data_IF_750621675027
#
_entry.id   IF_750621675027
#
_cell.length_a   1.000
_cell.length_b   1.000
_cell.length_c   1.000
_cell.angle_alpha   90.00
_cell.angle_beta   90.00
_cell.angle_gamma   90.00
#
_symmetry.space_group_name_H-M   'P 1'
#
loop_
_entity.id
_entity.type
_entity.pdbx_description
1 polymer ?
#
# COMPACT_ATOMS: atom_id res chain seq x y z
N UNK A 1 66.92 48.22 38.58
CA UNK A 1 67.99 48.03 38.22
C UNK A 1 68.22 47.16 36.96
N UNK A 2 68.68 47.70 35.58
CA UNK A 2 69.15 46.76 34.75
C UNK A 2 68.43 45.76 33.66
N UNK A 3 67.96 46.05 32.71
CA UNK A 3 68.42 46.23 31.11
C UNK A 3 68.63 44.27 31.45
N UNK A 4 67.70 43.53 30.18
CA UNK A 4 68.37 44.08 28.33
C UNK A 4 66.59 43.37 27.35
N UNK A 5 66.93 43.91 26.38
CA UNK A 5 66.54 43.82 25.11
C UNK A 5 67.33 42.81 24.71
N UNK A 6 67.03 42.19 23.72
CA UNK A 6 67.34 41.53 22.27
C UNK A 6 65.89 41.12 21.78
N UNK A 7 65.33 41.55 20.17
CA UNK A 7 64.81 41.09 19.53
C UNK A 7 65.29 40.45 18.64
N UNK A 8 64.27 38.96 17.94
CA UNK A 8 64.46 38.31 17.45
C UNK A 8 63.15 38.51 16.11
N UNK A 9 63.34 39.21 15.15
CA UNK A 9 62.24 38.64 13.91
C UNK A 9 62.65 37.63 13.86
N UNK A 10 61.04 37.03 13.58
CA UNK A 10 60.67 35.64 12.79
C UNK A 10 59.75 36.33 12.03
N UNK A 11 60.26 35.77 10.51
CA UNK A 11 58.76 35.97 9.53
C UNK A 11 58.09 35.22 9.48
N UNK A 12 56.91 35.85 9.13
CA UNK A 12 55.41 34.99 8.96
C UNK A 12 55.34 34.45 7.31
N UNK A 13 55.10 33.53 7.10
CA UNK A 13 55.01 32.56 6.32
C UNK A 13 53.68 32.62 5.47
N UNK A 14 53.14 33.22 4.90
CA UNK A 14 51.82 32.75 4.92
C UNK A 14 52.06 31.49 3.91
N UNK A 15 50.84 30.57 4.58
CA UNK A 15 50.48 29.56 3.58
C UNK A 15 49.06 29.67 3.35
N UNK A 16 49.02 30.18 2.13
CA UNK A 16 47.75 29.98 1.02
C UNK A 16 47.25 28.70 0.96
N UNK A 17 46.45 28.07 2.06
CA UNK A 17 45.59 26.62 1.77
C UNK A 17 44.67 27.10 0.57
N UNK A 18 44.51 26.66 -0.60
CA UNK A 18 43.71 26.69 -1.42
C UNK A 18 42.82 25.34 -1.12
N UNK A 19 41.52 25.66 -0.71
CA UNK A 19 41.14 24.66 -0.63
C UNK A 19 40.50 24.47 -1.43
N UNK A 20 40.38 23.13 -2.94
CA UNK A 20 39.85 22.55 -3.65
C UNK A 20 38.45 22.23 -3.29
N UNK A 21 37.22 22.66 -3.34
CA UNK A 21 36.19 21.76 -3.03
C UNK A 21 36.03 21.12 -4.25
N UNK A 22 36.46 19.66 -4.41
CA UNK A 22 35.98 18.56 -5.04
C UNK A 22 34.30 18.29 -4.80
N UNK A 23 33.65 19.40 -5.66
CA UNK A 23 32.07 18.73 -5.88
C UNK A 23 32.44 17.19 -6.50
N UNK A 24 31.93 16.31 -5.68
CA UNK A 24 31.84 15.01 -5.95
C UNK A 24 30.28 15.24 -6.64
N UNK A 25 30.26 14.95 -7.79
CA UNK A 25 28.63 14.79 -8.51
C UNK A 25 28.64 13.32 -7.41
N UNK A 26 27.83 13.36 -7.30
CA UNK A 26 27.42 11.99 -6.94
C UNK A 26 26.68 11.49 -8.68
N UNK A 27 27.35 10.01 -9.57
CA UNK A 27 26.53 10.06 -10.37
C UNK A 27 25.18 9.22 -10.35
N UNK A 28 24.35 10.50 -11.04
CA UNK A 28 22.93 10.15 -10.99
C UNK A 28 22.77 8.48 -11.06
N UNK A 29 22.38 7.42 -10.64
CA UNK A 29 22.40 6.23 -11.07
C UNK A 29 21.73 6.05 -12.49
N UNK A 30 21.77 6.45 -13.80
CA UNK A 30 21.55 5.86 -14.81
C UNK A 30 20.75 4.40 -14.65
N UNK A 31 19.67 3.96 -15.03
CA UNK A 31 19.16 2.92 -14.89
C UNK A 31 20.33 1.97 -15.66
N UNK A 32 20.73 0.89 -15.35
CA UNK A 32 21.31 -0.24 -16.26
C UNK A 32 20.47 -0.34 -17.63
N UNK A 33 21.51 -0.27 -18.85
CA UNK A 33 20.63 -0.74 -20.02
C UNK A 33 19.97 -1.75 -20.05
N UNK A 34 19.97 -2.41 -19.12
CA UNK A 34 19.07 -3.79 -19.25
C UNK A 34 18.43 -4.49 -17.87
N UNK A 35 18.80 -3.22 -16.92
CA UNK A 35 18.02 -3.11 -16.08
C UNK A 35 16.50 -3.32 -15.78
N UNK A 36 16.12 -3.77 -14.64
CA UNK A 36 14.58 -3.99 -14.27
C UNK A 36 14.17 -5.49 -14.24
N UNK A 37 12.63 -5.62 -13.41
CA UNK A 37 12.12 -7.29 -13.82
C UNK A 37 10.98 -6.49 -14.44
N UNK A 38 10.73 -7.89 -14.62
CA UNK A 38 9.19 -7.86 -15.55
C UNK A 38 7.81 -7.28 -14.92
N UNK A 39 7.55 -7.74 -13.69
CA UNK A 39 7.00 -7.14 -12.58
C UNK A 39 7.06 -6.55 -11.72
N UNK A 40 6.80 -5.48 -10.90
CA UNK A 40 6.99 -5.03 -9.90
C UNK A 40 5.46 -4.44 -9.01
N UNK A 41 5.73 -5.15 -7.90
CA UNK A 41 4.21 -5.10 -7.19
C UNK A 41 4.37 -3.94 -5.88
N UNK A 42 3.42 -3.05 -5.95
CA UNK A 42 3.40 -2.17 -4.81
C UNK A 42 2.11 -2.19 -3.94
N UNK A 43 2.51 -2.14 -2.60
CA UNK A 43 1.03 -2.03 -1.80
C UNK A 43 0.35 -2.13 -0.79
N UNK A 44 -0.08 -2.48 -0.02
CA UNK A 44 -0.96 -2.44 1.37
C UNK A 44 -0.95 -4.31 1.74
N UNK A 45 -2.08 -4.17 2.74
CA UNK A 45 -2.24 -5.45 2.91
C UNK A 45 -3.32 -6.17 2.14
N UNK A 46 -3.87 -5.94 1.67
CA UNK A 46 -4.46 -6.58 0.29
C UNK A 46 -3.81 -7.00 -0.40
N UNK A 47 -2.87 -6.68 -0.69
CA UNK A 47 -1.66 -6.91 -1.73
C UNK A 47 -0.25 -8.06 -1.39
N UNK A 48 -0.18 -7.74 0.02
CA UNK A 48 0.91 -8.43 1.07
C UNK A 48 0.20 -9.83 1.29
N UNK A 49 -1.14 -9.62 1.34
CA UNK A 49 -1.91 -10.70 2.50
C UNK A 49 -1.44 -11.96 3.04
N UNK A 50 -2.37 -12.51 3.95
CA UNK A 50 -1.26 -13.51 4.47
C UNK A 50 -2.72 -14.26 5.59
N UNK A 51 -1.75 -14.60 6.90
CA UNK A 51 -2.92 -15.45 7.54
C UNK A 51 -3.20 -14.57 8.93
N UNK A 52 -3.93 -15.03 10.11
CA UNK A 52 -4.27 -14.55 11.33
C UNK A 52 -3.34 -14.49 11.97
N UNK A 53 -2.13 -15.26 11.94
CA UNK A 53 -1.29 -14.82 12.55
C UNK A 53 -0.30 -13.40 12.30
N UNK A 54 -0.07 -13.50 11.04
CA UNK A 54 0.85 -12.64 11.22
C UNK A 54 -0.46 -11.10 10.70
N UNK A 55 -1.65 -11.31 10.92
CA UNK A 55 -2.30 -10.42 11.05
C UNK A 55 -2.36 -9.72 12.67
N UNK A 56 -2.20 -10.80 13.30
CA UNK A 56 -2.24 -10.77 15.42
C UNK A 56 -0.59 -10.17 15.56
N UNK A 57 0.40 -10.45 14.70
CA UNK A 57 1.71 -9.75 14.93
C UNK A 57 1.60 -7.95 14.54
N UNK A 58 0.71 -7.67 13.51
CA UNK A 58 0.84 -6.62 13.01
C UNK A 58 -0.27 -5.46 13.89
N UNK A 59 -0.60 -6.37 15.22
CA UNK A 59 -1.90 -5.39 15.97
C UNK A 59 -1.40 -5.02 17.33
N UNK A 60 0.23 -5.80 17.24
CA UNK A 60 0.64 -5.59 18.22
C UNK A 60 1.44 -4.16 18.40
N UNK A 61 1.50 -3.06 19.87
CA UNK A 61 2.23 -2.22 20.25
C UNK A 61 3.43 -2.36 19.79
N UNK A 62 4.11 -1.53 19.06
CA UNK A 62 5.07 -1.46 18.71
C UNK A 62 5.61 -2.25 17.84
N UNK A 63 5.18 -2.93 17.47
CA UNK A 63 5.73 -4.27 15.86
C UNK A 63 6.55 -3.47 15.11
N UNK A 64 7.34 -3.83 14.57
CA UNK A 64 8.11 -3.11 12.96
C UNK A 64 7.33 -3.39 12.13
N UNK A 65 6.80 -2.60 11.17
CA UNK A 65 6.33 -2.74 9.65
C UNK A 65 6.38 -4.11 9.08
N UNK A 66 5.52 -4.87 8.92
CA UNK A 66 5.94 -6.57 8.15
C UNK A 66 5.02 -6.53 6.89
N UNK A 67 6.58 -7.16 6.42
CA UNK A 67 6.30 -6.81 4.72
C UNK A 67 6.79 -8.36 4.28
N UNK A 68 6.44 -9.39 4.94
CA UNK A 68 5.59 -10.36 4.48
C UNK A 68 4.87 -10.57 3.67
N UNK A 69 5.12 -11.65 3.09
CA UNK A 69 3.86 -11.84 2.09
C UNK A 69 3.52 -13.18 2.12
N UNK A 70 1.68 -13.24 1.90
CA UNK A 70 1.50 -14.41 2.16
C UNK A 70 1.75 -15.59 0.75
N UNK A 71 1.68 -16.33 0.60
CA UNK A 71 2.06 -17.48 0.09
C UNK A 71 0.87 -17.71 -0.88
N UNK A 72 0.10 -17.12 -0.95
CA UNK A 72 -1.69 -17.52 -1.54
C UNK A 72 -1.99 -15.80 -1.92
N UNK A 73 -1.11 -14.72 -1.82
CA UNK A 73 -1.70 -13.35 -1.69
C UNK A 73 -1.87 -13.26 -3.85
N UNK A 74 -2.79 -12.29 -4.29
CA UNK A 74 -2.53 -12.31 -5.49
C UNK A 74 -1.47 -11.93 -6.26
N UNK A 75 -0.17 -11.42 -5.91
CA UNK A 75 0.85 -11.29 -6.31
C UNK A 75 1.69 -12.76 -6.44
N UNK A 76 1.62 -13.16 -5.27
CA UNK A 76 2.14 -14.69 -5.50
C UNK A 76 1.68 -15.43 -6.34
N UNK A 77 0.37 -15.46 -6.61
CA UNK A 77 -0.37 -16.36 -7.47
C UNK A 77 -0.30 -16.20 -9.01
N UNK A 78 -0.69 -14.59 -9.22
CA UNK A 78 -0.01 -14.23 -10.29
C UNK A 78 1.37 -14.49 -11.11
N UNK A 79 2.70 -14.35 -9.85
CA UNK A 79 3.58 -14.46 -10.14
C UNK A 79 4.29 -15.84 -10.19
N UNK A 80 3.15 -17.11 -10.09
CA UNK A 80 2.79 -18.45 -10.15
C UNK A 80 2.40 -18.71 -11.61
N UNK A 81 1.32 -17.87 -11.98
CA UNK A 81 0.34 -18.23 -13.25
C UNK A 81 1.45 -17.63 -14.23
N UNK A 82 2.24 -16.86 -14.24
CA UNK A 82 3.28 -15.88 -15.30
C UNK A 82 4.53 -17.39 -15.22
N UNK A 83 4.79 -17.87 -14.37
CA UNK A 83 5.96 -18.77 -14.39
C UNK A 83 7.67 -17.96 -13.61
N UNK A 84 7.01 -16.64 -13.09
CA UNK A 84 8.02 -15.84 -12.33
C UNK A 84 8.36 -15.92 -11.33
N UNK A 85 7.54 -16.46 -10.35
CA UNK A 85 7.81 -16.58 -8.94
C UNK A 85 9.08 -17.48 -8.60
N UNK A 86 9.55 -16.69 -7.61
CA UNK A 86 10.93 -17.14 -7.25
C UNK A 86 12.17 -17.25 -8.07
N UNK A 87 11.61 -16.17 -9.53
CA UNK A 87 13.39 -15.51 -10.00
C UNK A 87 13.47 -14.27 -10.03
N UNK A 88 14.52 -13.98 -10.60
CA UNK A 88 14.98 -12.48 -11.12
C UNK A 88 14.04 -11.26 -11.79
N UNK A 89 13.01 -11.88 -12.19
CA UNK A 89 11.68 -11.22 -13.00
C UNK A 89 10.62 -10.25 -12.07
N UNK A 90 10.32 -10.97 -11.46
CA UNK A 90 9.24 -10.53 -9.84
C UNK A 90 10.06 -9.77 -8.71
N UNK A 91 9.25 -8.70 -8.76
CA UNK A 91 9.52 -8.39 -6.94
C UNK A 91 8.27 -8.23 -6.66
N UNK A 92 7.40 -8.21 -5.37
CA UNK A 92 7.03 -7.78 -3.88
C UNK A 92 7.14 -6.84 -3.21
N UNK A 93 6.78 -5.97 -3.03
CA UNK A 93 7.31 -4.58 -1.99
C UNK A 93 6.33 -4.36 -1.54
N UNK A 94 5.28 -4.96 -1.12
CA UNK A 94 3.96 -4.83 -0.60
C UNK A 94 4.12 -5.03 0.61
N UNK A 95 3.94 -4.08 1.67
CA UNK A 95 3.31 -4.04 3.23
C UNK A 95 2.29 -4.01 4.03
N UNK A 96 2.24 -4.84 4.76
CA UNK A 96 0.90 -4.85 5.72
C UNK A 96 0.82 -3.16 6.49
N UNK A 97 0.05 -2.25 6.27
CA UNK A 97 -0.13 -1.41 6.86
C UNK A 97 0.19 0.16 6.13
N UNK A 98 1.15 -0.45 4.70
CA UNK A 98 2.07 0.58 4.21
C UNK A 98 0.52 1.46 3.82
N UNK A 99 0.86 2.61 3.29
CA UNK A 99 -0.13 3.87 3.58
C UNK A 99 0.52 4.38 2.27
N UNK A 100 -0.25 5.74 1.35
CA UNK A 100 0.19 6.55 0.45
C UNK A 100 1.11 7.62 1.04
N UNK A 101 0.73 8.05 1.96
CA UNK A 101 1.69 9.22 2.30
C UNK A 101 1.50 9.38 4.11
N UNK A 102 0.65 8.76 5.29
CA UNK A 102 0.48 9.02 6.11
C UNK A 102 0.92 8.17 7.34
N UNK A 103 1.49 8.85 8.40
CA UNK A 103 2.04 8.22 9.49
C UNK A 103 2.97 6.98 9.52
N UNK A 104 3.61 6.43 11.10
CA UNK A 104 4.53 5.97 11.48
C UNK A 104 4.55 4.15 9.88
N UNK A 105 5.75 3.55 9.69
CA UNK A 105 5.31 2.49 8.70
C UNK A 105 5.65 2.91 7.59
N UNK A 106 5.44 2.22 6.52
CA UNK A 106 6.13 2.04 4.97
C UNK A 106 4.65 2.72 4.41
N UNK A 107 5.42 3.78 3.11
CA UNK A 107 4.49 4.86 2.47
C UNK A 107 5.12 3.97 1.16
N UNK A 108 4.08 4.20 0.13
CA UNK A 108 3.85 4.21 -1.24
C UNK A 108 5.48 4.46 -1.38
N UNK A 109 5.67 5.71 -1.36
CA UNK A 109 7.26 6.37 -1.80
C UNK A 109 8.56 5.52 -1.16
N UNK A 110 8.45 4.70 0.19
CA UNK A 110 8.98 3.73 0.40
C UNK A 110 9.26 2.73 -0.23
N UNK A 111 8.58 1.96 -0.66
CA UNK A 111 8.07 0.81 -1.80
C UNK A 111 8.87 1.23 -2.83
N UNK A 112 8.63 1.77 -3.32
CA UNK A 112 8.78 2.26 -4.82
C UNK A 112 10.75 2.70 -4.62
N UNK A 113 11.08 3.32 -3.65
CA UNK A 113 12.64 3.62 -3.01
C UNK A 113 13.25 2.23 -3.07
N UNK A 114 12.75 1.40 -2.38
CA UNK A 114 13.11 -0.32 -1.89
C UNK A 114 12.96 -0.83 -3.16
N UNK A 115 12.41 -1.10 -4.38
CA UNK A 115 12.15 -1.34 -5.48
C UNK A 115 12.98 -0.88 -6.53
N UNK A 116 13.70 0.51 -6.38
CA UNK A 116 14.66 1.04 -7.41
C UNK A 116 16.17 0.32 -6.31
N UNK A 117 16.45 0.46 -5.34
CA UNK A 117 17.98 -0.16 -4.69
C UNK A 117 17.65 -1.90 -4.98
N UNK A 118 16.98 -2.50 -5.30
CA UNK A 118 16.90 -3.47 -5.49
C UNK A 118 16.87 -4.04 -6.98
N UNK A 119 17.49 -2.46 -7.75
CA UNK A 119 17.07 -2.96 -9.01
C UNK A 119 15.88 -3.60 -9.66
N UNK A 120 14.99 -3.43 -9.17
CA UNK A 120 13.82 -3.44 -9.62
C UNK A 120 13.05 -2.76 -11.06
N UNK A 121 13.12 -1.54 -11.27
CA UNK A 121 13.13 -0.58 -11.87
C UNK A 121 13.91 -0.40 -13.05
N UNK A 122 13.56 -0.39 -14.28
CA UNK A 122 14.30 -0.22 -15.08
C UNK A 122 13.88 -0.42 -17.04
N UNK A 123 15.08 -0.18 -17.97
CA UNK A 123 13.75 -0.58 -19.01
C UNK A 123 13.17 -1.67 -19.43
N UNK A 124 13.71 -2.56 -19.09
CA UNK A 124 12.93 -4.02 -18.97
C UNK A 124 11.94 -4.31 -18.15
N UNK A 125 11.36 -3.54 -17.22
CA UNK A 125 10.21 -3.74 -16.37
C UNK A 125 8.79 -3.04 -16.82
N UNK A 126 8.40 -4.15 -17.24
CA UNK A 126 6.87 -4.58 -18.04
C UNK A 126 5.65 -4.05 -17.72
N UNK A 127 5.48 -4.02 -16.26
CA UNK A 127 4.29 -3.59 -15.73
C UNK A 127 4.63 -2.95 -14.20
N UNK A 128 3.91 -2.11 -13.82
CA UNK A 128 3.99 -2.11 -12.07
C UNK A 128 2.52 -2.34 -11.36
N UNK A 129 2.13 -2.91 -10.46
CA UNK A 129 1.01 -2.93 -10.11
C UNK A 129 0.33 -2.23 -8.40
N UNK A 130 -0.23 -1.45 -8.72
CA UNK A 130 -0.56 -0.84 -7.19
C UNK A 130 -2.00 -0.67 -6.56
N UNK A 131 -1.43 -1.35 -5.30
CA UNK A 131 -2.69 -1.47 -4.83
C UNK A 131 -2.70 -0.70 -2.78
N UNK A 132 -3.28 0.15 -2.68
CA UNK A 132 -2.99 1.26 -1.38
C UNK A 132 -4.45 2.30 -1.42
N UNK A 133 -4.11 3.22 -0.51
CA UNK A 133 -4.78 4.15 -0.16
C UNK A 133 -5.98 3.91 1.12
N UNK A 134 -6.41 2.44 1.68
CA UNK A 134 -6.82 2.24 2.74
C UNK A 134 -6.58 2.92 4.32
N UNK A 135 -5.25 2.50 4.41
CA UNK A 135 -4.63 2.99 5.50
C UNK A 135 -3.80 4.32 5.60
N UNK A 136 -4.47 4.84 4.70
CA UNK A 136 -4.46 6.71 5.06
C UNK A 136 -4.88 7.22 6.37
N UNK A 137 -4.85 8.29 6.69
CA UNK A 137 -5.50 8.99 7.39
C UNK A 137 -6.16 10.41 6.38
N UNK A 138 -7.17 10.41 6.21
CA UNK A 138 -8.12 11.10 4.99
C UNK A 138 -9.41 12.12 5.82
N UNK A 139 -9.35 13.39 5.26
CA UNK A 139 -9.80 14.72 6.20
C UNK A 139 -8.87 14.72 6.94
N UNK A 140 -10.10 15.53 7.70
CA UNK A 140 -9.51 16.48 8.81
C UNK A 140 -8.82 15.61 10.23
N UNK A 141 -9.09 14.24 10.86
CA UNK A 141 -8.58 13.28 11.80
C UNK A 141 -7.71 12.58 11.35
N UNK A 142 -6.94 12.19 12.53
CA UNK A 142 -5.69 11.02 12.04
C UNK A 142 -6.28 9.52 12.13
N UNK A 143 -7.69 8.84 12.30
CA UNK A 143 -8.01 7.84 12.29
C UNK A 143 -7.80 7.44 11.09
N UNK A 144 -7.24 5.55 10.97
CA UNK A 144 -6.85 5.11 10.31
C UNK A 144 -7.89 3.70 9.48
N UNK A 145 -7.23 3.03 8.67
CA UNK A 145 -8.85 1.92 8.61
C UNK A 145 -8.85 0.55 10.11
N UNK A 146 -7.69 0.45 10.38
CA UNK A 146 -7.30 -0.23 11.59
C UNK A 146 -8.11 0.46 12.79
N UNK A 147 -8.19 1.52 13.06
CA UNK A 147 -8.93 2.38 14.57
C UNK A 147 -10.10 1.99 13.67
N UNK A 148 -10.82 2.29 12.49
CA UNK A 148 -11.53 2.12 12.24
C UNK A 148 -12.93 1.10 12.06
N UNK A 149 -12.18 -0.07 11.89
CA UNK A 149 -12.28 -1.66 12.29
C UNK A 149 -12.68 -1.51 13.75
N UNK A 150 -11.49 -1.21 14.28
CA UNK A 150 -11.61 -1.69 15.80
C UNK A 150 -12.15 -1.01 16.58
N UNK A 151 -12.61 0.51 16.73
CA UNK A 151 -13.21 1.54 16.84
C UNK A 151 -14.43 1.85 16.98
N UNK A 152 -15.31 1.20 15.39
CA UNK A 152 -16.57 1.72 14.94
C UNK A 152 -17.06 0.73 14.69
N UNK A 153 -16.45 0.17 13.82
CA UNK A 153 -16.85 -1.68 12.57
C UNK A 153 -17.29 -2.49 13.70
N UNK A 154 -16.86 -3.03 14.54
CA UNK A 154 -16.66 -3.63 15.93
C UNK A 154 -17.43 -2.71 16.97
N UNK A 155 -17.59 -1.63 17.13
CA UNK A 155 -18.68 -0.83 18.35
C UNK A 155 -20.25 -1.38 18.02
N UNK A 156 -20.67 -2.69 18.04
CA UNK A 156 -21.96 -2.31 17.80
C UNK A 156 -23.17 -2.03 18.43
N UNK A 157 -22.51 -1.25 19.72
CA UNK A 157 -23.75 -0.46 20.59
C UNK A 157 -23.44 1.09 19.71
N UNK A 158 -22.74 1.64 19.65
CA UNK A 158 -22.18 2.87 19.36
C UNK A 158 -22.72 3.32 17.93
N UNK A 159 -22.12 2.20 17.28
CA UNK A 159 -22.04 1.95 15.35
C UNK A 159 -21.03 2.49 14.72
N UNK A 160 -21.19 2.40 13.15
CA UNK A 160 -19.95 3.30 12.54
C UNK A 160 -21.03 3.57 11.36
N UNK A 161 -21.97 4.45 12.06
CA UNK A 161 -22.50 5.72 11.17
C UNK A 161 -21.71 6.96 10.88
N UNK A 162 -22.06 7.62 10.20
CA UNK A 162 -21.37 8.88 9.61
C UNK A 162 -20.99 9.68 10.91
N UNK A 163 -21.32 9.81 11.63
CA UNK A 163 -21.17 10.87 12.62
C UNK A 163 -19.53 10.33 13.60
N UNK A 164 -19.36 8.73 13.12
CA UNK A 164 -18.34 8.36 13.93
C UNK A 164 -16.92 9.12 13.40
N UNK A 165 -16.85 9.41 12.21
CA UNK A 165 -15.45 10.11 11.16
C UNK A 165 -15.29 11.72 12.25
N UNK A 166 -16.57 12.21 12.56
CA UNK A 166 -16.67 13.38 13.68
C UNK A 166 -16.15 13.42 14.84
N UNK A 167 -16.50 11.95 15.73
CA UNK A 167 -16.18 11.66 16.73
C UNK A 167 -14.80 11.39 16.85
N UNK A 168 -14.15 11.27 15.73
CA UNK A 168 -12.83 10.58 15.91
C UNK A 168 -12.72 8.92 15.66
N UNK A 169 -13.51 8.63 15.62
CA UNK A 169 -13.65 6.90 15.86
C UNK A 169 -13.56 6.30 14.37
N UNK A 170 -13.59 6.70 13.77
CA UNK A 170 -13.46 6.27 12.26
C UNK A 170 -12.78 7.17 11.14
N UNK A 171 -12.05 6.94 9.97
CA UNK A 171 -11.08 7.56 9.54
C UNK A 171 -12.16 8.98 8.48
N UNK A 172 -11.75 9.53 8.77
CA UNK A 172 -13.01 10.58 7.57
C UNK A 172 -12.85 10.68 6.42
N UNK A 173 -13.63 9.89 5.96
CA UNK A 173 -14.18 9.00 4.53
C UNK A 173 -14.41 10.51 3.93
N UNK A 174 -14.92 11.81 3.95
CA UNK A 174 -15.02 12.76 3.32
C UNK A 174 -13.77 13.65 2.47
N UNK A 175 -13.06 13.03 3.31
CA UNK A 175 -11.18 13.69 2.68
C UNK A 175 -10.81 12.72 1.40
N UNK A 176 -11.96 11.66 1.40
CA UNK A 176 -11.09 10.39 0.38
C UNK A 176 -12.06 11.32 -0.90
N UNK A 177 -11.57 11.67 -2.00
CA UNK A 177 -11.69 12.40 -3.36
C UNK A 177 -10.46 12.54 -4.11
N UNK A 178 -10.69 12.15 -5.26
CA UNK A 178 -10.10 11.88 -7.17
C UNK A 178 -8.76 12.79 -6.58
N UNK A 179 -9.04 14.25 -5.96
CA UNK A 179 -7.83 15.38 -6.51
C UNK A 179 -6.59 14.97 -5.23
N UNK A 180 -7.50 14.87 -3.93
CA UNK A 180 -6.56 13.98 -2.68
C UNK A 180 -5.52 12.95 -2.81
N UNK A 181 -6.40 12.23 -3.48
CA UNK A 181 -5.90 11.05 -4.20
C UNK A 181 -4.98 10.99 -5.18
N UNK A 182 -4.92 11.60 -6.42
CA UNK A 182 -3.84 12.04 -7.40
C UNK A 182 -2.84 12.66 -6.60
N UNK A 183 -2.93 13.58 -5.62
CA UNK A 183 -2.22 14.88 -5.02
C UNK A 183 -0.84 13.74 -4.17
N UNK A 184 -1.37 12.64 -3.76
CA UNK A 184 -0.75 12.09 -3.05
C UNK A 184 -0.18 10.75 -3.50
N UNK A 185 -0.26 9.80 -4.49
CA UNK A 185 -0.19 9.51 -5.50
C UNK A 185 1.30 9.85 -7.00
N UNK A 186 0.66 10.82 -7.21
CA UNK A 186 1.58 11.35 -8.45
C UNK A 186 2.90 11.42 -8.49
N UNK A 187 3.45 11.86 -7.35
CA UNK A 187 4.90 11.87 -7.01
C UNK A 187 5.44 10.22 -6.92
N UNK A 188 5.15 9.30 -6.84
CA UNK A 188 5.18 8.04 -7.12
C UNK A 188 4.77 7.29 -8.32
N UNK A 189 3.84 7.48 -8.99
CA UNK A 189 4.07 7.48 -10.71
C UNK A 189 4.71 7.97 -11.36
N UNK A 190 5.09 9.21 -11.05
CA UNK A 190 6.16 10.27 -11.82
C UNK A 190 7.75 9.69 -11.45
N UNK A 191 8.12 8.87 -10.13
CA UNK A 191 8.93 8.19 -9.97
C UNK A 191 9.36 6.96 -10.38
N UNK A 192 8.32 5.98 -10.77
CA UNK A 192 8.00 4.68 -11.62
C UNK A 192 8.08 5.00 -12.88
N UNK A 193 7.37 6.21 -13.62
CA UNK A 193 7.56 6.72 -15.11
C UNK A 193 8.91 7.36 -15.48
N UNK A 194 10.22 7.85 -14.49
CA UNK A 194 11.34 7.60 -14.70
C UNK A 194 11.91 6.79 -15.14
N UNK A 195 12.49 6.07 -13.25
CA UNK A 195 12.98 5.01 -13.98
C UNK A 195 12.48 3.08 -13.93
N UNK A 196 11.20 3.10 -14.40
CA UNK A 196 10.41 2.23 -15.40
C UNK A 196 9.88 3.22 -16.40
N UNK A 197 10.49 3.56 -17.50
CA UNK A 197 9.96 4.28 -18.44
C UNK A 197 8.91 3.49 -19.48
N UNK A 198 9.60 2.53 -19.81
CA UNK A 198 8.66 1.28 -20.59
C UNK A 198 7.32 0.61 -19.59
N UNK A 199 7.50 0.75 -18.62
CA UNK A 199 6.46 -0.19 -17.92
C UNK A 199 5.11 0.41 -17.99
N UNK A 200 3.77 -0.28 -17.95
CA UNK A 200 2.52 0.01 -18.13
C UNK A 200 2.29 0.29 -16.44
N UNK A 201 1.79 1.18 -15.84
CA UNK A 201 1.45 1.32 -14.74
C UNK A 201 -0.06 0.88 -14.24
N UNK A 202 -0.55 0.17 -13.03
CA UNK A 202 -1.67 -0.61 -13.53
C UNK A 202 -2.02 0.34 -11.83
N UNK A 203 -3.48 1.10 -11.60
CA UNK A 203 -4.01 0.88 -10.50
C UNK A 203 -5.14 -0.42 -9.55
N UNK A 204 -4.27 -0.97 -8.94
CA UNK A 204 -5.28 -2.61 -8.59
C UNK A 204 -6.16 -2.11 -7.93
N UNK A 205 -7.70 -2.06 -8.33
CA UNK A 205 -8.93 -1.84 -6.92
C UNK A 205 -8.81 -2.45 -5.66
N UNK A 206 -9.59 -2.11 -5.01
CA UNK A 206 -9.84 -3.26 -3.91
C UNK A 206 -10.99 -3.88 -3.89
N UNK A 207 -11.14 -5.02 -3.62
CA UNK A 207 -11.99 -6.24 -4.22
C UNK A 207 -13.58 -5.74 -3.43
N UNK A 208 -14.77 -6.33 -4.08
CA UNK A 208 -16.39 -6.14 -3.23
C UNK A 208 -16.47 -6.37 -1.39
N UNK A 209 -16.24 -5.23 -0.83
CA UNK A 209 -16.39 -5.32 0.37
C UNK A 209 -17.73 -5.72 0.63
N UNK A 210 -18.65 -4.85 0.52
CA UNK A 210 -20.33 -4.75 0.83
C UNK A 210 -20.74 -4.92 -0.71
N UNK A 211 -22.08 -5.36 -0.69
CA UNK A 211 -23.04 -5.71 -1.95
C UNK A 211 -23.14 -4.17 -1.85
N UNK A 212 -23.61 -3.83 -3.24
CA UNK A 212 -23.93 -1.97 -3.84
C UNK A 212 -25.23 -1.77 -2.55
N UNK A 213 -25.07 -0.61 -2.83
CA UNK A 213 -26.13 0.37 -1.74
C UNK A 213 -26.42 -0.25 -0.15
N UNK A 214 -25.76 -1.41 0.35
CA UNK A 214 -25.86 -1.81 1.51
C UNK A 214 -25.18 -0.86 2.88
N UNK A 215 -25.72 -0.80 3.75
CA UNK A 215 -24.82 -0.03 5.00
C UNK A 215 -25.16 -0.80 6.33
N UNK A 216 -24.43 -2.09 5.73
CA UNK A 216 -24.46 -3.31 6.47
C UNK A 216 -23.15 -3.47 6.50
N UNK A 217 -22.34 -3.89 7.49
CA UNK A 217 -21.37 -4.49 7.63
C UNK A 217 -21.29 -5.65 8.23
N UNK A 218 -20.90 -6.88 7.65
CA UNK A 218 -20.59 -8.59 8.72
C UNK A 218 -18.88 -8.79 8.87
N UNK A 219 -19.06 -9.08 9.60
CA UNK A 219 -17.96 -10.28 10.32
C UNK A 219 -18.07 -11.55 10.84
N UNK A 220 -18.19 -12.43 9.84
CA UNK A 220 -18.42 -14.10 10.12
C UNK A 220 -17.37 -14.30 11.35
N UNK A 221 -17.50 -15.36 12.49
CA UNK A 221 -16.69 -15.54 13.74
C UNK A 221 -16.89 -16.99 14.19
N UNK A 222 -15.86 -18.19 13.76
CA UNK A 222 -15.93 -19.39 13.86
C UNK A 222 -16.89 -19.49 15.73
N UNK A 223 -18.27 -20.50 15.36
CA UNK A 223 -18.81 -20.82 17.01
C UNK A 223 -19.45 -19.54 16.89
N UNK A 224 -19.45 -18.16 16.92
CA UNK A 224 -20.19 -17.35 17.03
C UNK A 224 -21.64 -17.09 16.84
N UNK A 225 -21.04 -16.93 14.56
CA UNK A 225 -21.86 -16.91 13.68
C UNK A 225 -21.42 -15.30 13.16
N UNK A 226 -22.22 -14.39 12.52
CA UNK A 226 -22.39 -13.46 11.73
C UNK A 226 -21.93 -11.77 12.69
N UNK A 227 -21.17 -11.50 13.09
CA UNK A 227 -21.12 -10.00 13.83
C UNK A 227 -21.69 -8.86 12.85
N UNK A 228 -22.95 -8.20 12.74
CA UNK A 228 -23.57 -7.46 12.21
C UNK A 228 -23.63 -6.23 12.85
N UNK A 229 -22.86 -5.61 11.73
CA UNK A 229 -23.21 -4.20 11.98
C UNK A 229 -23.69 -3.17 11.28
N UNK A 230 -25.40 -3.23 11.77
CA UNK A 230 -25.98 -2.68 11.04
C UNK A 230 -26.05 -0.68 10.87
N UNK A 231 -24.81 0.03 11.74
CA UNK A 231 -24.62 1.23 10.80
C UNK A 231 -23.26 1.30 10.51
N UNK A 232 -22.88 1.11 9.72
CA UNK A 232 -21.17 0.73 9.30
C UNK A 232 -21.22 1.97 8.25
N UNK A 233 -22.14 2.88 8.28
CA UNK A 233 -21.94 3.99 6.88
C UNK A 233 -20.62 4.72 7.02
N UNK A 234 -19.92 4.51 7.87
CA UNK A 234 -18.48 5.36 7.86
C UNK A 234 -17.90 4.53 7.27
N UNK A 235 -17.69 3.09 7.62
CA UNK A 235 -16.54 2.29 6.60
C UNK A 235 -16.95 2.07 5.16
N UNK A 236 -18.43 1.96 5.19
CA UNK A 236 -18.86 1.70 3.54
C UNK A 236 -18.50 2.79 2.76
N UNK A 237 -18.89 4.16 3.21
CA UNK A 237 -18.19 5.27 2.78
C UNK A 237 -17.00 5.28 2.53
N UNK A 238 -15.70 4.60 2.97
CA UNK A 238 -14.64 5.43 2.77
C UNK A 238 -13.97 4.15 1.38
N UNK A 239 -14.97 2.94 1.50
CA UNK A 239 -14.57 2.05 0.52
C UNK A 239 -15.12 2.28 -1.07
N UNK A 240 -16.59 2.81 -0.66
CA UNK A 240 -17.09 3.51 -2.15
C UNK A 240 -15.88 4.61 -2.45
N UNK A 241 -16.04 5.83 -1.99
CA UNK A 241 -15.13 6.76 -2.40
C UNK A 241 -13.75 6.36 -2.72
N UNK A 242 -13.04 5.75 -1.99
CA UNK A 242 -11.85 4.86 -2.41
C UNK A 242 -12.08 4.20 -4.10
N UNK A 243 -12.79 3.45 -4.33
CA UNK A 243 -12.92 3.01 -5.55
C UNK A 243 -13.09 3.87 -6.96
N UNK A 244 -14.05 5.24 -6.87
CA UNK A 244 -14.15 6.40 -7.35
C UNK A 244 -12.77 7.19 -6.93
N UNK A 245 -12.18 7.47 -6.03
CA UNK A 245 -10.98 8.08 -6.30
C UNK A 245 -9.83 7.61 -7.06
N UNK A 246 -9.74 6.23 -6.46
CA UNK A 246 -8.66 5.48 -7.53
C UNK A 246 -8.63 5.03 -9.18
N UNK A 247 -10.45 5.24 -9.18
CA UNK A 247 -10.42 4.78 -10.98
C UNK A 247 -10.39 6.38 -11.57
N UNK A 248 -11.01 7.53 -10.99
CA UNK A 248 -10.75 8.60 -11.70
C UNK A 248 -9.55 9.27 -11.69
N UNK A 249 -8.37 8.95 -10.45
CA UNK A 249 -7.19 9.59 -10.57
C UNK A 249 -6.22 8.65 -11.43
N UNK A 250 -6.59 7.26 -11.89
CA UNK A 250 -5.96 6.72 -12.76
C UNK A 250 -5.92 7.13 -14.33
N UNK A 251 -7.35 7.47 -14.22
CA UNK A 251 -7.79 8.42 -16.16
C UNK A 251 -6.76 9.56 -15.69
N UNK A 252 -6.88 10.51 -14.73
CA UNK A 252 -6.04 11.82 -14.55
C UNK A 252 -4.71 11.60 -14.82
N UNK A 253 -4.24 10.39 -14.12
CA UNK A 253 -2.92 10.18 -14.36
C UNK A 253 -2.30 9.90 -15.56
N UNK A 254 -3.17 9.52 -16.71
CA UNK A 254 -3.04 8.29 -17.80
C UNK A 254 -2.51 7.38 -17.38
N UNK A 255 -2.88 6.50 -16.28
CA UNK A 255 -2.25 4.48 -16.01
C UNK A 255 -3.69 3.88 -16.18
N UNK A 256 -3.24 2.63 -16.02
CA UNK A 256 -4.79 1.85 -16.12
C UNK A 256 -5.25 1.93 -14.62
N UNK A 257 -6.50 1.13 -14.79
CA UNK A 257 -7.14 0.69 -13.81
C UNK A 257 -7.86 -0.99 -13.59
N UNK A 258 -7.35 -1.66 -12.96
CA UNK A 258 -7.93 -3.08 -12.45
C UNK A 258 -8.68 -2.62 -11.67
N UNK A 259 -10.31 -3.04 -12.39
CA UNK A 259 -11.53 -2.91 -11.12
C UNK A 259 -11.48 -4.79 -10.59
N UNK A 260 -10.63 -4.73 -9.15
CA UNK A 260 -10.91 -5.88 -8.48
C UNK A 260 -12.41 -5.87 -7.92
N UNK A 261 -13.57 -4.75 -8.13
CA UNK A 261 -14.72 -4.78 -7.05
C UNK A 261 -15.48 -5.71 -8.19
N UNK A 262 -15.57 -5.62 -9.69
CA UNK A 262 -16.34 -5.99 -10.22
C UNK A 262 -16.27 -7.34 -10.34
N UNK A 263 -14.68 -7.93 -10.69
CA UNK A 263 -13.97 -9.07 -10.58
C UNK A 263 -14.80 -10.35 -9.57
N UNK A 264 -15.16 -9.07 -8.49
CA UNK A 264 -15.10 -10.34 -7.08
C UNK A 264 -16.87 -9.81 -6.59
N UNK A 265 -17.69 -9.42 -7.29
CA UNK A 265 -18.66 -8.90 -7.61
C UNK A 265 -19.60 -9.94 -6.89
N UNK A 266 -20.54 -9.71 -5.61
CA UNK A 266 -21.40 -10.54 -5.34
C UNK A 266 -20.44 -11.50 -4.06
N UNK A 267 -19.44 -11.08 -3.98
CA UNK A 267 -18.28 -12.53 -2.85
C UNK A 267 -18.00 -11.58 -1.99
N UNK A 268 -18.41 -10.25 -1.50
CA UNK A 268 -18.25 -9.56 -0.19
C UNK A 268 -18.20 -10.09 1.19
N UNK A 269 -18.51 -9.30 2.05
CA UNK A 269 -18.38 -10.01 3.49
C UNK A 269 -19.99 -10.46 3.86
N UNK A 270 -20.36 -11.25 4.02
CA UNK A 270 -22.26 -11.43 4.10
C UNK A 270 -22.81 -12.21 2.80
N UNK A 271 -21.95 -12.19 2.40
CA UNK A 271 -22.50 -12.23 0.95
C UNK A 271 -22.18 -14.32 1.81
N UNK A 272 -23.17 -15.14 0.66
CA UNK A 272 -23.23 -16.66 0.55
C UNK A 272 -22.11 -17.55 0.56
N UNK A 273 -21.49 -16.92 -0.45
CA UNK A 273 -19.88 -17.65 -0.38
C UNK A 273 -18.74 -16.12 -0.75
N UNK A 274 -18.79 -15.70 0.73
CA UNK A 274 -17.54 -15.03 0.39
C UNK A 274 -16.23 -14.87 0.00
N UNK A 275 -15.17 -13.97 -0.58
CA UNK A 275 -14.24 -14.66 -0.95
C UNK A 275 -13.15 -13.28 -0.16
N UNK A 276 -13.74 -13.25 1.15
CA UNK A 276 -13.10 -12.57 1.99
C UNK A 276 -13.20 -13.04 3.25
N UNK A 277 -12.34 -13.31 3.99
CA UNK A 277 -12.28 -14.26 5.52
C UNK A 277 -12.50 -13.02 6.43
N UNK A 278 -13.38 -13.89 7.28
CA UNK A 278 -13.92 -13.78 8.10
C UNK A 278 -12.98 -14.14 9.77
N UNK A 279 -13.28 -14.43 10.38
CA UNK A 279 -12.75 -14.47 11.90
C UNK A 279 -12.78 -15.77 12.04
N UNK A 280 -11.86 -16.80 11.79
CA UNK A 280 -11.54 -18.56 11.84
C UNK A 280 -12.83 -18.75 11.18
N UNK A 281 -13.26 -18.26 9.64
CA UNK A 281 -14.12 -18.40 9.15
C UNK A 281 -13.97 -19.52 8.38
N UNK A 282 -14.50 -20.65 8.40
CA UNK A 282 -14.41 -21.64 7.00
C UNK A 282 -14.64 -21.66 5.96
N UNK A 283 -16.00 -21.07 5.80
CA UNK A 283 -16.63 -20.75 4.57
C UNK A 283 -15.70 -19.65 3.78
N UNK A 284 -14.92 -19.43 4.09
CA UNK A 284 -14.14 -18.22 3.32
C UNK A 284 -12.50 -18.99 3.23
N UNK A 285 -12.01 -18.58 4.30
CA UNK A 285 -10.45 -19.79 4.72
C UNK A 285 -10.39 -19.08 6.67
N UNK A 286 -10.41 -20.51 7.09
CA UNK A 286 -9.82 -20.92 8.60
C UNK A 286 -8.80 -19.97 9.16
N UNK A 287 -8.19 -19.59 8.64
CA UNK A 287 -6.43 -19.13 9.07
C UNK A 287 -6.04 -17.41 8.15
N UNK A 288 -7.30 -17.01 7.19
CA UNK A 288 -6.95 -15.85 6.35
C UNK A 288 -6.72 -14.76 7.04
N UNK A 289 -6.40 -13.50 7.01
CA UNK A 289 -6.49 -12.05 7.69
C UNK A 289 -7.70 -12.01 7.39
N UNK A 290 -8.12 -12.00 8.65
CA UNK A 290 -10.06 -11.34 8.41
C UNK A 290 -10.22 -9.80 8.32
N UNK A 291 -11.34 -9.75 7.58
CA UNK A 291 -11.51 -8.71 6.25
C UNK A 291 -10.48 -8.62 4.71
N UNK A 292 -9.66 -9.60 4.85
CA UNK A 292 -8.87 -9.42 3.64
C UNK A 292 -9.71 -10.38 2.53
N UNK A 293 -9.25 -10.33 1.63
CA UNK A 293 -9.06 -11.65 0.26
C UNK A 293 -8.84 -13.27 0.86
N UNK A 294 -9.79 -14.47 0.66
CA UNK A 294 -9.31 -15.62 0.93
C UNK A 294 -8.06 -15.96 -0.09
N UNK A 295 -7.51 -16.63 -0.07
CA UNK A 295 -6.95 -17.90 -0.99
C UNK A 295 -7.65 -18.02 -2.50
N UNK A 296 -8.55 -17.88 -2.66
CA UNK A 296 -9.55 -18.14 -3.56
C UNK A 296 -10.28 -16.56 -4.04
N UNK A 297 -10.13 -15.69 -3.38
CA UNK A 297 -10.40 -14.17 -3.42
C UNK A 297 -9.09 -13.68 -4.52
N UNK A 298 -8.20 -13.49 -3.67
CA UNK A 298 -6.87 -13.44 -4.38
C UNK A 298 -6.53 -14.21 -5.65
N UNK A 299 -6.77 -15.82 -6.36
CA UNK A 299 -6.68 -16.04 -7.10
C UNK A 299 -7.38 -15.90 -8.10
N UNK A 300 -8.69 -15.21 -7.96
CA UNK A 300 -9.60 -14.38 -8.72
C UNK A 300 -9.53 -13.47 -9.25
N UNK A 301 -8.38 -12.12 -8.18
CA UNK A 301 -7.59 -11.45 -9.09
C UNK A 301 -6.52 -11.74 -9.82
N UNK A 302 -6.06 -12.30 -9.21
CA UNK A 302 -4.69 -13.17 -10.36
C UNK A 302 -4.62 -13.49 -11.18
N UNK A 303 -5.93 -14.62 -11.85
CA UNK A 303 -6.15 -14.95 -13.20
C UNK A 303 -6.81 -13.84 -13.93
N UNK A 304 -7.44 -12.59 -13.28
CA UNK A 304 -7.83 -11.29 -14.04
C UNK A 304 -7.10 -10.59 -14.49
N UNK A 305 -6.26 -10.12 -13.86
CA UNK A 305 -4.52 -9.79 -13.43
C UNK A 305 -3.60 -10.47 -15.15
N UNK A 306 -3.93 -11.36 -14.88
CA UNK A 306 -2.78 -12.24 -15.72
C UNK A 306 -3.19 -12.08 -17.27
N UNK A 307 -5.07 -12.20 -17.26
CA UNK A 307 -5.73 -11.79 -18.99
C UNK A 307 -5.19 -10.06 -19.02
N UNK A 308 -5.33 -9.80 -18.14
CA UNK A 308 -5.25 -8.22 -18.21
C UNK A 308 -3.89 -7.93 -18.95
N UNK A 309 -2.78 -8.30 -18.14
CA UNK A 309 -1.46 -7.86 -18.47
C UNK A 309 -0.68 -8.97 -19.66
N UNK A 310 -1.34 -9.88 -20.06
CA UNK A 310 -1.37 -11.00 -20.99
C UNK A 310 -1.42 -10.28 -22.51
N UNK A 311 -2.23 -9.48 -22.40
CA UNK A 311 -3.18 -8.81 -23.50
C UNK A 311 -2.53 -7.40 -23.85
#
# INVERSE_FOLDING_TARGET
MKLSTRYRALAAATMSMASALLLASAPFASAEPDGGKSLVVLGDSFTANGDIAAALENVTPGAAPDCSHGPTSWPTQLAQDLGIWGTSDFADMSCRGASLVSGPGFTLAHEARGADAQGSFGPRTKTVLIQTGLNDAWGENTVRLRQTLLNCVLDVIRGCGPEAAEQGRATDFRGVNTQEYVNRIKPVVDYVRYYAPNARIVFVGYPEMNAPGQQTWCVDVLGVGSIVQTRAGSAIQLWDRMDVAQREAAQILGVEFFDAKAVTAGHGLCSPQPWLAGILDPRSELMGTPVHPSSHGDGVVAAALQRLIAG
#
